data_IF_574048825784
#
_entry.id   IF_574048825784
#
_cell.length_a   1.000
_cell.length_b   1.000
_cell.length_c   1.000
_cell.angle_alpha   90.00
_cell.angle_beta   90.00
_cell.angle_gamma   90.00
#
_symmetry.space_group_name_H-M   'P 1'
#
loop_
_entity.id
_entity.type
_entity.pdbx_description
1 polymer ?
#
# COMPACT_ATOMS: atom_id res chain seq x y z
N UNK A 1 -1.50 35.77 -8.59
CA UNK A 1 -1.81 35.60 -7.14
C UNK A 1 -1.67 34.49 -6.45
N UNK A 2 -1.00 34.55 -5.63
CA UNK A 2 -0.17 33.42 -4.63
C UNK A 2 -1.77 33.67 -3.98
N UNK A 3 -2.31 32.53 -3.65
CA UNK A 3 -2.87 32.36 -2.76
C UNK A 3 -2.52 31.94 -1.16
N UNK A 4 -2.02 32.77 -0.26
CA UNK A 4 -1.32 32.97 0.72
C UNK A 4 -2.79 31.16 1.56
N UNK A 5 -1.98 30.18 1.83
CA UNK A 5 -2.64 29.64 2.53
C UNK A 5 -2.65 29.68 3.73
N UNK A 6 -4.11 30.03 4.37
CA UNK A 6 -4.06 30.17 5.95
C UNK A 6 -3.25 29.56 6.65
N UNK A 7 -2.73 29.85 7.58
CA UNK A 7 -1.85 29.28 8.68
C UNK A 7 -2.34 28.13 9.25
N UNK A 8 -3.92 27.79 9.41
CA UNK A 8 -4.35 27.22 9.83
C UNK A 8 -4.24 25.38 9.41
N UNK A 9 -4.04 25.74 7.75
CA UNK A 9 -3.52 24.62 6.56
C UNK A 9 -2.44 24.09 7.05
N UNK A 10 -1.41 25.04 6.83
CA UNK A 10 0.34 24.76 7.68
C UNK A 10 0.31 24.02 8.78
N UNK A 11 -0.36 24.46 9.86
CA UNK A 11 -0.43 23.73 11.31
C UNK A 11 -0.83 22.21 10.64
N UNK A 12 -2.51 22.13 10.26
CA UNK A 12 -2.43 20.82 10.34
C UNK A 12 -1.46 19.88 9.33
N UNK A 13 -1.01 20.49 8.12
CA UNK A 13 -0.26 19.25 7.22
C UNK A 13 1.04 19.08 8.34
N UNK A 14 1.58 20.32 9.29
CA UNK A 14 2.77 19.97 9.93
C UNK A 14 2.45 18.68 11.04
N UNK A 15 1.15 18.90 11.58
CA UNK A 15 0.76 17.70 12.68
C UNK A 15 0.46 16.83 12.07
N UNK A 16 0.08 16.86 10.60
CA UNK A 16 -0.42 15.44 9.84
C UNK A 16 1.25 14.59 9.64
N UNK A 17 1.95 15.22 9.25
CA UNK A 17 3.04 14.81 8.56
C UNK A 17 4.11 14.29 9.81
N UNK A 18 4.19 14.92 11.28
CA UNK A 18 4.49 14.46 12.29
C UNK A 18 4.14 12.87 12.82
N UNK A 19 2.37 13.07 12.73
CA UNK A 19 2.24 11.91 12.86
C UNK A 19 2.38 10.46 12.42
N UNK A 20 2.83 10.59 10.70
CA UNK A 20 2.79 9.76 10.36
C UNK A 20 4.76 9.69 10.27
N UNK A 21 5.62 10.25 10.66
CA UNK A 21 6.73 10.24 10.96
C UNK A 21 7.17 9.69 12.00
N UNK A 22 6.22 10.04 13.27
CA UNK A 22 6.40 9.75 14.52
C UNK A 22 5.66 7.91 14.78
N UNK A 23 5.14 7.88 14.20
CA UNK A 23 4.57 6.40 14.60
C UNK A 23 5.13 5.22 14.98
N UNK A 24 6.23 5.14 13.98
CA UNK A 24 7.22 4.08 14.23
C UNK A 24 8.22 4.30 15.23
N UNK A 25 8.88 5.12 15.18
CA UNK A 25 9.76 5.65 16.50
C UNK A 25 9.19 5.33 17.87
N UNK A 26 8.06 5.97 17.95
CA UNK A 26 7.32 5.55 19.08
C UNK A 26 7.10 4.27 19.66
N UNK A 27 5.99 3.67 18.47
CA UNK A 27 6.03 1.94 18.72
C UNK A 27 7.55 0.78 18.95
N UNK A 28 8.94 1.55 17.97
CA UNK A 28 10.08 1.22 18.50
C UNK A 28 10.14 1.24 19.91
N UNK A 29 10.14 2.65 20.16
CA UNK A 29 10.57 2.77 21.67
C UNK A 29 9.53 2.36 23.08
N UNK A 30 8.17 1.92 22.80
CA UNK A 30 7.34 1.49 23.19
C UNK A 30 7.69 0.19 23.37
N UNK A 31 8.61 -1.06 22.17
CA UNK A 31 8.81 -2.16 21.77
C UNK A 31 10.57 -2.22 23.08
N UNK A 32 10.63 -1.15 22.77
CA UNK A 32 12.36 -1.61 23.96
C UNK A 32 11.85 -1.00 25.43
N UNK A 33 10.38 -0.75 25.54
CA UNK A 33 10.09 -0.34 26.92
C UNK A 33 9.94 -1.42 27.45
N UNK A 34 8.92 -2.39 26.24
CA UNK A 34 8.65 -3.23 26.90
C UNK A 34 9.53 -4.78 26.83
N UNK A 35 10.65 -4.75 26.16
CA UNK A 35 11.35 -5.39 26.06
C UNK A 35 12.31 -5.41 27.34
N UNK A 36 12.91 -4.54 28.29
CA UNK A 36 13.09 -3.68 28.79
C UNK A 36 12.71 -3.66 30.72
N UNK A 37 11.32 -3.80 30.17
CA UNK A 37 10.66 -3.60 31.56
C UNK A 37 9.77 -4.95 32.17
N UNK A 38 9.39 -5.90 31.28
CA UNK A 38 8.68 -7.11 31.11
C UNK A 38 9.36 -8.30 31.74
N UNK A 39 9.45 -8.98 32.33
CA UNK A 39 9.68 -10.57 32.44
C UNK A 39 10.23 -10.99 30.70
N UNK A 40 11.15 -11.79 30.87
CA UNK A 40 11.75 -12.34 29.61
C UNK A 40 10.35 -13.20 29.18
N UNK A 41 9.14 -14.14 30.43
CA UNK A 41 8.44 -14.68 29.66
C UNK A 41 6.99 -14.27 28.88
N UNK A 42 7.29 -12.74 28.87
CA UNK A 42 6.01 -11.83 28.45
C UNK A 42 6.88 -10.91 27.34
N UNK A 43 8.33 -10.75 27.23
CA UNK A 43 8.93 -9.73 26.66
C UNK A 43 9.59 -10.26 24.79
N UNK A 44 9.90 -11.30 25.15
CA UNK A 44 10.19 -12.14 24.17
C UNK A 44 9.34 -12.74 23.09
N UNK A 45 9.82 -12.24 21.48
CA UNK A 45 9.34 -12.07 20.73
C UNK A 45 7.87 -13.42 20.94
N UNK A 46 8.22 -14.30 20.96
CA UNK A 46 7.53 -15.78 21.21
C UNK A 46 7.36 -16.35 22.12
N UNK A 47 6.66 -15.02 23.17
CA UNK A 47 6.45 -15.40 24.48
C UNK A 47 4.22 -15.14 24.47
N UNK A 48 3.61 -15.36 24.67
CA UNK A 48 2.50 -16.02 24.33
C UNK A 48 1.59 -14.64 24.29
N UNK A 49 2.01 -13.37 25.19
CA UNK A 49 1.37 -11.85 24.52
C UNK A 49 2.30 -11.51 23.91
N UNK A 50 3.54 -11.54 23.34
CA UNK A 50 3.79 -10.99 22.35
C UNK A 50 3.59 -11.70 20.71
N UNK A 51 3.54 -13.05 20.94
CA UNK A 51 3.01 -13.66 19.89
C UNK A 51 1.05 -13.51 19.75
N UNK A 52 0.63 -13.09 20.72
CA UNK A 52 -1.47 -12.38 20.51
C UNK A 52 -0.85 -10.99 19.59
N UNK A 53 0.08 -10.14 19.90
CA UNK A 53 0.08 -9.21 19.80
C UNK A 53 0.33 -9.05 18.26
N UNK A 54 1.54 -9.97 17.97
CA UNK A 54 1.86 -10.75 16.38
C UNK A 54 0.48 -10.91 15.76
N UNK A 55 -0.09 -11.68 16.23
CA UNK A 55 -1.51 -12.10 15.61
C UNK A 55 -2.46 -11.18 15.09
N UNK A 56 -2.76 -10.26 16.32
CA UNK A 56 -3.82 -9.51 15.89
C UNK A 56 -2.76 -8.45 14.96
N UNK A 57 -1.92 -8.10 15.47
CA UNK A 57 -1.20 -7.01 14.35
C UNK A 57 -0.92 -7.27 12.77
N UNK A 58 -0.57 -9.09 12.47
CA UNK A 58 -1.06 -9.08 11.07
C UNK A 58 -2.09 -9.62 10.89
N UNK A 59 -3.27 -9.60 11.53
CA UNK A 59 -4.79 -9.90 11.14
C UNK A 59 -5.20 -8.62 10.61
N UNK A 60 -4.82 -7.74 11.28
CA UNK A 60 -4.90 -5.87 10.87
C UNK A 60 -4.61 -5.29 9.46
N UNK A 61 -3.01 -6.18 9.66
CA UNK A 61 -2.14 -5.80 8.60
C UNK A 61 -2.87 -6.40 7.39
N UNK A 62 -3.30 -7.68 7.43
CA UNK A 62 -4.22 -7.96 6.25
C UNK A 62 -5.60 -7.40 5.33
N UNK A 63 -6.09 -7.20 6.84
CA UNK A 63 -7.09 -6.61 6.75
C UNK A 63 -7.35 -5.23 5.72
N UNK A 64 -5.88 -4.44 6.23
CA UNK A 64 -5.21 -3.03 5.31
C UNK A 64 -5.22 -3.13 3.93
N UNK A 65 -4.61 -4.28 3.54
CA UNK A 65 -5.14 -5.00 2.32
C UNK A 65 -6.43 -4.89 1.64
N UNK A 66 -7.47 -5.53 2.19
CA UNK A 66 -8.56 -5.66 1.43
C UNK A 66 -9.28 -4.38 1.74
N UNK A 67 -9.27 -3.45 2.53
CA UNK A 67 -9.72 -1.95 2.94
C UNK A 67 -9.03 -1.24 1.26
N UNK A 68 -8.04 -1.70 0.62
CA UNK A 68 -8.25 -1.06 -0.79
C UNK A 68 -8.50 -1.38 -1.84
N UNK A 69 -9.15 -2.74 -1.74
CA UNK A 69 -10.17 -3.31 -2.50
C UNK A 69 -11.68 -3.04 -2.40
N UNK A 70 -11.79 -2.15 -1.20
CA UNK A 70 -12.94 -1.45 -1.12
C UNK A 70 -14.08 -0.82 -2.38
N UNK A 71 -13.30 -0.28 -3.14
CA UNK A 71 -13.22 0.75 -4.27
C UNK A 71 -13.59 -0.69 -5.78
N UNK A 72 -13.28 -1.75 -5.63
CA UNK A 72 -12.92 -2.52 -6.77
C UNK A 72 -14.38 -3.40 -6.38
N UNK A 73 -14.83 -3.73 -5.14
CA UNK A 73 -16.14 -4.17 -4.81
C UNK A 73 -17.74 -3.40 -4.70
N UNK A 74 -17.42 -2.17 -5.54
CA UNK A 74 -18.13 -0.83 -5.50
C UNK A 74 -18.69 -0.72 -4.34
N UNK A 75 -18.45 -0.90 -3.27
CA UNK A 75 -18.15 0.09 -2.33
C UNK A 75 -17.38 1.24 -1.63
N UNK A 76 -18.12 2.52 -1.04
CA UNK A 76 -17.51 3.70 -1.32
C UNK A 76 -16.21 3.86 -0.85
N UNK A 77 -15.54 4.28 -1.55
CA UNK A 77 -13.92 3.92 -1.02
C UNK A 77 -13.27 4.93 0.24
N UNK A 78 -14.48 6.07 0.79
CA UNK A 78 -14.03 6.67 2.07
C UNK A 78 -13.78 5.68 3.04
N UNK A 79 -14.65 4.67 2.76
CA UNK A 79 -15.12 3.26 4.16
C UNK A 79 -13.79 2.59 3.88
N UNK A 80 -13.60 2.12 2.77
CA UNK A 80 -12.01 1.16 2.65
C UNK A 80 -11.17 2.15 3.30
N UNK A 81 -10.61 3.44 2.71
CA UNK A 81 -9.69 3.93 2.67
C UNK A 81 -9.45 4.37 4.65
N UNK A 82 -10.68 4.55 5.24
CA UNK A 82 -10.59 4.82 6.66
C UNK A 82 -10.29 3.52 7.25
N UNK A 83 -10.34 2.39 7.31
CA UNK A 83 -10.61 0.90 7.64
C UNK A 83 -8.76 0.78 7.11
N UNK A 84 -8.57 0.72 6.14
CA UNK A 84 -7.27 0.87 5.78
C UNK A 84 -6.16 1.34 6.44
N UNK A 85 -6.05 2.93 6.81
CA UNK A 85 -5.27 3.51 7.65
C UNK A 85 -5.07 3.31 8.97
N UNK A 86 -6.79 2.76 9.41
CA UNK A 86 -6.71 2.47 11.10
C UNK A 86 -5.93 0.86 11.29
N UNK A 87 -6.36 0.08 10.47
CA UNK A 87 -5.91 -1.03 10.67
C UNK A 87 -4.19 -1.35 10.46
N UNK A 88 -3.68 -0.40 9.47
CA UNK A 88 -2.48 -0.59 9.05
C UNK A 88 -1.81 0.30 10.41
N UNK A 89 -2.00 1.34 11.17
CA UNK A 89 -1.13 2.10 12.31
C UNK A 89 -1.46 1.20 13.23
N UNK A 90 -2.51 0.25 13.37
CA UNK A 90 -2.74 -0.26 14.93
C UNK A 90 -1.87 -1.70 14.95
N UNK A 91 -2.17 -2.27 13.13
CA UNK A 91 -1.28 -3.64 13.28
C UNK A 91 0.20 -3.14 13.12
N UNK A 92 0.38 -2.29 12.26
CA UNK A 92 2.12 -1.80 12.49
C UNK A 92 2.83 -1.31 13.96
N UNK A 93 1.92 -1.14 14.63
CA UNK A 93 2.37 -0.75 16.19
C UNK A 93 2.43 -1.67 17.10
N UNK A 94 1.46 -2.95 16.83
CA UNK A 94 1.29 -4.12 17.50
C UNK A 94 2.80 -5.23 16.88
N UNK A 95 3.32 -5.34 15.66
CA UNK A 95 3.71 -5.74 15.24
C UNK A 95 5.50 -5.17 15.57
N UNK A 96 5.51 -3.85 15.53
CA UNK A 96 6.61 -3.39 15.98
C UNK A 96 7.05 -3.83 17.89
N UNK A 97 5.74 -3.92 18.11
CA UNK A 97 5.79 -4.16 19.65
C UNK A 97 6.15 -5.57 20.23
N UNK A 98 5.85 -6.19 19.21
CA UNK A 98 5.92 -7.73 19.61
C UNK A 98 7.51 -8.40 19.00
N UNK A 99 8.30 -7.17 18.30
CA UNK A 99 9.66 -7.58 18.38
C UNK A 99 10.63 -7.56 19.66
N UNK A 100 9.94 -6.98 20.58
CA UNK A 100 10.81 -7.20 21.84
C UNK A 100 11.99 -6.04 21.84
N UNK A 101 11.93 -4.94 21.22
CA UNK A 101 13.41 -4.55 20.44
C UNK A 101 14.19 -5.19 19.84
N UNK A 102 14.16 -6.15 19.67
CA UNK A 102 15.09 -7.10 18.33
C UNK A 102 14.83 -6.78 16.76
N UNK A 103 15.38 -5.06 16.78
CA UNK A 103 15.01 -4.63 15.53
C UNK A 103 15.83 -4.87 14.47
N UNK A 104 17.32 -5.56 15.00
CA UNK A 104 18.34 -5.79 14.15
C UNK A 104 18.37 -7.41 13.93
N UNK A 105 17.15 -8.09 14.17
CA UNK A 105 17.24 -9.59 14.10
C UNK A 105 17.04 -9.58 12.18
N UNK A 106 17.01 -11.17 11.82
CA UNK A 106 16.20 -11.27 10.25
C UNK A 106 15.04 -10.99 9.71
N UNK A 107 14.52 -10.94 11.41
CA UNK A 107 12.95 -9.98 10.51
C UNK A 107 12.90 -8.48 10.54
N UNK A 108 13.70 -7.69 11.63
CA UNK A 108 14.11 -6.78 11.08
C UNK A 108 13.42 -5.91 10.16
N UNK A 109 14.52 -6.26 9.03
CA UNK A 109 13.97 -6.09 7.87
C UNK A 109 12.56 -5.86 7.51
N UNK A 110 11.37 -6.43 7.67
CA UNK A 110 10.37 -6.26 7.66
C UNK A 110 9.54 -4.91 8.31
N UNK A 111 10.12 -5.00 9.71
CA UNK A 111 10.59 -3.34 10.15
C UNK A 111 10.78 -2.75 9.69
N UNK A 112 12.09 -2.27 8.48
CA UNK A 112 12.33 -0.98 7.80
C UNK A 112 11.36 -0.76 7.00
N UNK A 113 10.62 -2.23 6.04
CA UNK A 113 9.55 -1.83 5.24
C UNK A 113 8.54 -1.58 5.51
N UNK A 114 7.61 -1.88 6.62
CA UNK A 114 6.66 -1.31 7.44
C UNK A 114 7.11 0.33 7.28
N UNK A 115 8.40 0.74 8.06
CA UNK A 115 8.80 1.89 7.66
C UNK A 115 8.63 3.00 6.67
N UNK A 116 9.28 2.00 5.63
CA UNK A 116 9.12 2.67 4.21
C UNK A 116 7.95 2.99 3.33
N UNK A 117 6.73 1.84 3.94
CA UNK A 117 5.77 2.14 3.56
C UNK A 117 5.17 2.72 4.16
N UNK A 118 4.93 2.94 5.59
CA UNK A 118 4.75 4.24 6.12
C UNK A 118 4.43 5.67 5.69
N UNK A 119 5.76 5.69 5.35
CA UNK A 119 6.16 7.08 5.33
C UNK A 119 5.64 7.25 3.70
N UNK A 120 5.75 6.78 2.85
CA UNK A 120 5.09 6.38 1.00
C UNK A 120 3.75 6.91 1.43
N UNK A 121 3.14 5.83 2.57
CA UNK A 121 1.72 6.06 2.55
C UNK A 121 0.97 8.17 3.23
N UNK A 122 1.96 8.58 4.16
CA UNK A 122 2.10 9.76 4.46
C UNK A 122 2.16 11.02 3.28
N UNK A 123 3.55 10.16 3.04
CA UNK A 123 3.59 11.15 1.34
C UNK A 123 1.98 11.25 0.61
N UNK A 124 2.14 9.97 0.17
CA UNK A 124 0.66 9.80 -0.62
C UNK A 124 -0.89 10.32 -0.18
N UNK A 125 -1.00 10.72 1.41
CA UNK A 125 -2.32 11.24 1.71
C UNK A 125 -1.91 12.92 2.04
N UNK A 126 -0.80 13.22 2.18
CA UNK A 126 -0.36 14.67 3.10
C UNK A 126 0.22 15.47 1.80
N UNK A 127 1.50 15.45 0.88
CA UNK A 127 1.52 16.60 0.19
C UNK A 127 1.10 16.28 -1.10
N UNK A 128 0.86 14.63 -1.52
CA UNK A 128 0.79 14.42 -3.10
C UNK A 128 -0.81 15.44 -3.48
N UNK A 129 -1.83 15.28 -2.35
CA UNK A 129 -3.11 16.10 -3.11
C UNK A 129 -3.02 17.56 -3.40
N UNK A 130 -1.92 18.05 -2.52
CA UNK A 130 -0.97 19.37 -3.10
C UNK A 130 -0.33 19.61 -4.48
N UNK A 131 0.17 18.54 -4.54
CA UNK A 131 0.87 18.25 -6.03
C UNK A 131 0.07 18.51 -6.89
N UNK A 132 -1.16 17.15 -6.59
CA UNK A 132 -1.77 16.95 -7.63
C UNK A 132 -2.67 18.25 -7.72
N UNK A 133 -3.26 18.76 -6.38
CA UNK A 133 -4.23 20.41 -7.70
C UNK A 133 -3.00 21.30 -7.98
N UNK A 134 -2.05 21.36 -7.73
CA UNK A 134 -1.02 22.46 -8.82
C UNK A 134 -0.56 22.00 -9.76
N UNK A 135 -1.06 20.25 -10.35
CA UNK A 135 -0.33 20.14 -11.40
C UNK A 135 -1.72 19.46 -12.79
N UNK A 136 -3.11 19.51 -11.88
CA UNK A 136 -4.12 19.48 -12.12
C UNK A 136 -4.73 20.29 -13.49
N UNK A 137 -4.43 21.96 -13.27
CA UNK A 137 -4.39 22.86 -14.27
C UNK A 137 -3.09 23.25 -15.13
N UNK A 138 -2.39 22.43 -14.71
CA UNK A 138 -1.11 22.80 -15.58
C UNK A 138 -1.22 21.66 -16.71
N UNK A 139 -1.83 20.85 -16.72
CA UNK A 139 -1.23 19.70 -17.62
C UNK A 139 -2.09 20.09 -18.85
N UNK A 140 -1.02 21.20 -19.61
CA UNK A 140 -1.35 21.99 -20.96
C UNK A 140 -0.78 20.62 -21.73
N UNK A 141 -0.40 19.58 -21.95
CA UNK A 141 -0.03 18.30 -22.59
C UNK A 141 -1.22 17.91 -23.32
N UNK A 142 -1.94 17.58 -22.14
CA UNK A 142 -3.36 17.37 -22.29
C UNK A 142 -4.07 17.76 -23.58
N UNK A 143 -3.98 19.12 -23.75
CA UNK A 143 -4.46 19.92 -24.43
C UNK A 143 -3.85 20.65 -25.93
N UNK A 144 -2.76 20.16 -25.60
CA UNK A 144 -1.52 20.83 -26.91
C UNK A 144 -2.23 19.77 -28.27
N UNK A 145 -2.09 20.59 -29.16
CA UNK A 145 -2.16 20.40 -30.62
C UNK A 145 -1.56 19.44 -30.91
N UNK A 146 -1.98 18.19 -31.18
CA UNK A 146 -1.31 16.47 -31.57
C UNK A 146 -0.64 16.25 -32.81
N UNK A 147 0.12 15.79 -33.20
CA UNK A 147 0.26 15.56 -34.65
C UNK A 147 -0.72 14.49 -35.12
N UNK A 148 -0.44 14.95 -36.69
CA UNK A 148 -2.30 14.36 -37.08
C UNK A 148 -1.76 12.54 -36.74
N UNK A 149 -0.85 12.63 -36.93
CA UNK A 149 -0.33 10.80 -37.12
C UNK A 149 -0.85 10.27 -35.50
N UNK A 150 -0.52 11.14 -34.39
CA UNK A 150 -0.66 10.66 -33.16
C UNK A 150 -2.08 10.36 -32.98
N UNK A 151 -2.80 11.93 -33.37
CA UNK A 151 -4.13 11.72 -33.48
C UNK A 151 -5.26 10.37 -33.78
N UNK A 152 -4.35 9.95 -35.47
CA UNK A 152 -5.32 8.38 -35.83
C UNK A 152 -4.95 7.76 -35.25
N UNK A 153 -3.88 7.56 -34.21
CA UNK A 153 -3.29 6.39 -33.57
C UNK A 153 -4.37 6.11 -32.42
N UNK A 154 -4.45 7.22 -31.56
CA UNK A 154 -5.51 7.87 -30.43
C UNK A 154 -6.76 7.21 -30.75
N UNK A 155 -7.26 7.66 -32.19
CA UNK A 155 -8.50 7.42 -32.30
C UNK A 155 -8.68 6.00 -32.64
N UNK A 156 -7.76 5.47 -32.94
CA UNK A 156 -7.75 4.04 -33.25
C UNK A 156 -8.01 3.02 -31.79
N UNK A 157 -7.06 3.42 -30.97
CA UNK A 157 -7.14 2.83 -29.74
C UNK A 157 -8.98 3.01 -29.00
N UNK A 158 -9.46 4.35 -29.08
CA UNK A 158 -10.66 4.51 -28.57
C UNK A 158 -11.43 3.82 -28.91
N UNK A 159 -11.77 3.80 -30.11
CA UNK A 159 -12.47 2.59 -30.84
C UNK A 159 -12.93 1.90 -30.65
N UNK A 160 -11.52 0.96 -30.41
CA UNK A 160 -11.48 -0.70 -30.17
C UNK A 160 -11.62 -0.52 -28.95
N UNK A 161 -11.33 -0.04 -27.65
CA UNK A 161 -12.16 0.71 -26.06
C UNK A 161 -13.24 0.34 -26.36
N UNK A 162 -14.31 1.31 -27.26
CA UNK A 162 -15.40 1.03 -27.37
C UNK A 162 -15.54 0.29 -27.31
N UNK A 163 -15.37 -0.87 -28.28
CA UNK A 163 -15.95 -2.05 -28.83
C UNK A 163 -15.58 -3.22 -28.07
N UNK A 164 -14.48 -3.39 -27.06
CA UNK A 164 -14.58 -3.98 -25.70
C UNK A 164 -14.88 -3.98 -24.73
N UNK A 165 -15.71 -2.25 -24.57
CA UNK A 165 -16.49 -2.03 -23.45
C UNK A 165 -17.79 -2.21 -23.96
N UNK A 166 -18.37 -2.29 -25.26
CA UNK A 166 -20.13 -2.97 -25.66
C UNK A 166 -19.88 -4.29 -24.84
N UNK A 167 -18.98 -5.06 -25.15
CA UNK A 167 -18.62 -6.42 -24.35
C UNK A 167 -18.75 -6.46 -23.10
N UNK A 168 -17.95 -5.37 -22.70
CA UNK A 168 -17.82 -5.53 -20.63
C UNK A 168 -19.09 -5.09 -20.11
N UNK A 169 -19.61 -3.83 -20.52
CA UNK A 169 -20.95 -3.15 -19.96
C UNK A 169 -21.34 -2.15 -20.70
N UNK A 170 -22.54 -3.08 -21.51
CA UNK A 170 -22.84 -2.13 -22.79
C UNK A 170 -23.60 -1.24 -22.24
N UNK A 171 -23.47 -0.70 -21.29
CA UNK A 171 -24.03 0.96 -20.64
C UNK A 171 -23.02 1.82 -20.09
N UNK A 172 -21.86 1.21 -20.24
CA UNK A 172 -21.06 2.06 -19.52
C UNK A 172 -20.30 3.19 -20.61
N UNK A 173 -19.48 4.18 -20.20
CA UNK A 173 -19.13 5.06 -21.03
C UNK A 173 -17.94 5.07 -20.75
N UNK A 174 -17.19 5.06 -22.08
CA UNK A 174 -15.55 4.92 -21.86
C UNK A 174 -15.10 5.72 -21.33
N UNK A 175 -15.21 7.23 -21.13
CA UNK A 175 -14.64 8.11 -20.78
C UNK A 175 -14.96 8.46 -18.76
N UNK A 176 -16.33 7.60 -18.77
CA UNK A 176 -16.64 7.31 -17.29
C UNK A 176 -15.91 5.71 -16.50
N UNK A 177 -16.10 4.64 -17.37
CA UNK A 177 -15.39 3.26 -17.07
C UNK A 177 -14.08 3.32 -16.60
N UNK A 178 -14.67 2.45 -15.67
CA UNK A 178 -12.93 2.06 -15.39
C UNK A 178 -12.96 -0.04 -15.19
N UNK A 179 -12.38 -0.77 -14.82
CA UNK A 179 -12.10 -2.02 -14.69
C UNK A 179 -12.62 -2.25 -13.16
N UNK A 180 -13.31 -3.08 -12.69
CA UNK A 180 -13.73 -3.65 -11.88
C UNK A 180 -13.22 -5.57 -11.20
N UNK A 181 -13.32 -5.29 -10.30
CA UNK A 181 -12.54 -6.74 -10.30
C UNK A 181 -13.77 -7.92 -10.51
N UNK A 182 -14.89 -7.20 -11.13
CA UNK A 182 -15.77 -8.46 -11.41
C UNK A 182 -15.95 -8.80 -12.73
N UNK A 183 -15.08 -7.69 -13.37
CA UNK A 183 -15.14 -8.03 -14.90
C UNK A 183 -13.79 -8.89 -14.97
N UNK A 184 -12.67 -8.71 -14.23
CA UNK A 184 -12.03 -9.46 -14.25
C UNK A 184 -12.26 -11.37 -13.98
N UNK A 185 -13.02 -11.72 -13.36
CA UNK A 185 -13.69 -12.79 -12.75
C UNK A 185 -14.60 -13.22 -14.14
N UNK A 186 -15.60 -12.41 -14.42
CA UNK A 186 -16.67 -12.76 -15.56
C UNK A 186 -16.03 -12.75 -16.89
N UNK A 187 -15.31 -11.60 -17.15
CA UNK A 187 -14.37 -11.69 -18.39
C UNK A 187 -13.01 -11.60 -18.78
N UNK A 188 -12.33 -12.70 -17.81
CA UNK A 188 -10.82 -12.14 -17.75
C UNK A 188 -10.14 -11.66 -18.85
N UNK A 189 -10.53 -12.17 -20.39
CA UNK A 189 -9.52 -12.18 -21.43
C UNK A 189 -9.60 -10.60 -22.07
N UNK A 190 -11.11 -10.40 -22.21
CA UNK A 190 -11.45 -8.82 -22.10
C UNK A 190 -11.22 -8.16 -21.29
N UNK A 191 -11.01 -8.32 -20.19
CA UNK A 191 -10.40 -7.26 -19.21
C UNK A 191 -9.10 -6.98 -19.11
N UNK A 192 -8.40 -7.95 -19.23
CA UNK A 192 -7.19 -7.69 -20.05
C UNK A 192 -7.01 -6.88 -21.65
N UNK A 193 -7.44 -7.60 -22.37
CA UNK A 193 -7.32 -6.75 -23.73
C UNK A 193 -7.74 -5.33 -23.38
N UNK A 194 -8.48 -4.54 -22.68
CA UNK A 194 -9.53 -3.58 -22.53
C UNK A 194 -8.04 -2.58 -21.49
N UNK A 195 -7.38 -3.38 -20.84
CA UNK A 195 -6.18 -3.24 -19.60
C UNK A 195 -5.26 -2.76 -21.04
N UNK A 196 -4.99 -3.36 -21.72
CA UNK A 196 -3.70 -3.28 -22.31
C UNK A 196 -3.78 -2.21 -23.08
N UNK A 197 -4.98 -2.11 -23.89
CA UNK A 197 -5.22 -0.39 -24.55
C UNK A 197 -5.33 0.51 -23.89
N UNK A 198 -5.81 0.82 -22.58
CA UNK A 198 -5.90 1.95 -21.48
C UNK A 198 -4.10 2.22 -21.36
N UNK A 199 -3.39 1.09 -21.26
CA UNK A 199 -1.74 1.10 -21.26
C UNK A 199 -0.97 2.23 -22.23
N UNK A 200 -1.93 1.52 -23.50
CA UNK A 200 -1.13 2.24 -24.59
C UNK A 200 -1.31 3.47 -24.85
N UNK A 201 -3.05 3.69 -24.85
CA UNK A 201 -3.42 5.34 -24.58
C UNK A 201 -2.63 6.44 -23.53
N UNK A 202 -2.58 5.48 -22.20
CA UNK A 202 -1.32 6.40 -21.46
C UNK A 202 0.10 6.62 -21.74
N UNK A 203 0.89 5.60 -22.40
CA UNK A 203 1.86 6.26 -23.24
C UNK A 203 1.83 6.78 -24.28
N UNK A 204 0.60 6.91 -25.19
CA UNK A 204 0.74 7.85 -26.38
C UNK A 204 0.20 9.43 -25.41
N UNK A 205 -0.28 9.60 -24.44
CA UNK A 205 -1.00 10.58 -23.55
C UNK A 205 0.41 11.30 -22.94
N UNK A 206 1.46 10.24 -22.73
CA UNK A 206 2.80 10.55 -21.82
C UNK A 206 2.04 11.29 -20.46
N UNK A 207 0.86 10.28 -19.87
CA UNK A 207 0.33 10.89 -19.08
C UNK A 207 1.46 10.95 -17.69
N UNK A 208 2.25 10.20 -17.56
CA UNK A 208 3.47 9.80 -16.50
C UNK A 208 4.43 11.17 -16.73
N UNK A 209 4.85 11.49 -17.85
CA UNK A 209 5.91 12.69 -18.24
C UNK A 209 5.23 14.00 -18.36
N UNK A 210 3.85 14.00 -17.78
CA UNK A 210 3.29 15.18 -17.75
C UNK A 210 3.51 15.69 -16.03
N UNK A 211 4.32 14.80 -15.09
CA UNK A 211 4.32 15.17 -13.94
C UNK A 211 5.60 14.82 -13.15
N UNK A 212 6.26 15.41 -12.01
CA UNK A 212 7.22 14.75 -11.55
C UNK A 212 7.34 12.91 -11.15
N UNK A 213 8.67 12.63 -11.20
CA UNK A 213 8.67 11.38 -11.25
C UNK A 213 8.23 10.50 -9.49
N UNK A 214 8.25 11.58 -8.39
CA UNK A 214 7.88 11.36 -7.15
C UNK A 214 6.39 11.14 -7.37
N UNK A 215 5.13 11.89 -8.11
CA UNK A 215 4.27 11.70 -8.18
C UNK A 215 3.60 10.80 -9.11
N UNK A 216 4.60 10.51 -10.26
CA UNK A 216 4.36 9.17 -11.06
C UNK A 216 4.11 7.82 -10.66
N UNK A 217 5.53 7.15 -9.55
CA UNK A 217 5.96 6.35 -9.10
C UNK A 217 5.36 6.16 -7.30
N UNK A 218 5.55 6.79 -6.41
CA UNK A 218 5.10 6.82 -5.37
C UNK A 218 4.05 5.80 -5.23
N UNK A 219 2.38 6.36 -5.24
CA UNK A 219 1.79 5.36 -5.68
C UNK A 219 1.75 3.79 -6.01
N UNK A 220 2.87 3.23 -7.28
CA UNK A 220 3.73 2.32 -7.54
C UNK A 220 4.59 1.31 -6.64
N UNK A 221 4.98 2.86 -5.46
CA UNK A 221 6.31 1.81 -4.50
C UNK A 221 5.43 1.52 -3.70
N UNK A 222 4.61 2.10 -3.09
CA UNK A 222 4.02 2.08 -1.95
C UNK A 222 3.72 0.60 -2.31
N UNK A 223 2.33 0.24 -3.46
CA UNK A 223 2.10 -0.96 -3.93
C UNK A 223 3.11 -1.80 -3.93
N UNK A 224 4.17 -1.90 -4.32
CA UNK A 224 5.24 -3.08 -4.23
C UNK A 224 5.79 -3.46 -3.51
N UNK A 225 6.24 -2.17 -2.42
CA UNK A 225 6.28 -2.85 -1.12
C UNK A 225 5.75 -3.62 -0.39
N UNK A 226 4.37 -2.63 -0.08
CA UNK A 226 3.12 -3.56 0.59
C UNK A 226 2.67 -5.20 -0.07
N UNK A 227 3.21 -5.81 -1.37
CA UNK A 227 3.08 -6.87 -1.94
C UNK A 227 4.87 -7.48 -1.06
N UNK A 228 5.66 -6.87 -1.37
CA UNK A 228 6.82 -7.61 -0.01
C UNK A 228 6.56 -7.63 0.95
N UNK A 229 5.88 -6.63 1.82
CA UNK A 229 5.76 -6.86 3.14
C UNK A 229 4.84 -7.87 3.48
N UNK A 230 3.67 -8.11 2.58
CA UNK A 230 2.57 -9.67 2.64
C UNK A 230 3.44 -10.57 1.93
N UNK A 231 4.27 -10.99 1.55
CA UNK A 231 5.10 -11.91 0.77
C UNK A 231 6.46 -12.16 2.44
N UNK A 232 6.93 -11.54 3.06
CA UNK A 232 7.62 -11.55 3.72
C UNK A 232 7.30 -11.86 5.25
N UNK A 233 5.25 -11.36 5.35
CA UNK A 233 5.13 -11.60 7.08
C UNK A 233 4.89 -13.18 6.11
N UNK A 234 4.01 -13.81 5.51
CA UNK A 234 3.65 -15.20 5.44
C UNK A 234 4.88 -16.26 5.11
N UNK A 235 6.31 -15.58 4.83
CA UNK A 235 7.53 -16.40 4.85
C UNK A 235 7.70 -16.35 6.23
N UNK A 236 7.92 -15.69 6.55
CA UNK A 236 8.12 -15.39 8.51
C UNK A 236 7.38 -16.69 9.36
N UNK A 237 5.81 -16.18 8.76
CA UNK A 237 4.88 -17.10 9.69
C UNK A 237 5.35 -18.84 9.44
N UNK A 238 5.65 -19.12 7.84
CA UNK A 238 5.73 -20.14 7.74
C UNK A 238 7.18 -20.91 8.48
N UNK A 239 7.54 -19.89 8.32
CA UNK A 239 9.65 -20.35 8.76
C UNK A 239 9.40 -20.48 10.25
N UNK A 240 8.43 -19.43 11.09
CA UNK A 240 8.57 -19.72 12.73
C UNK A 240 7.81 -21.09 13.10
N UNK A 241 6.28 -21.49 12.65
CA UNK A 241 5.65 -22.37 12.51
C UNK A 241 5.68 -23.32 12.69
N UNK A 242 6.30 -23.81 11.01
CA UNK A 242 7.12 -25.13 10.41
C UNK A 242 8.38 -25.48 10.72
N UNK A 243 9.14 -24.52 10.72
CA UNK A 243 10.81 -24.86 10.52
C UNK A 243 11.50 -24.37 11.50
N UNK A 244 10.71 -24.47 13.32
CA UNK A 244 11.34 -23.29 14.08
C UNK A 244 12.45 -23.90 14.55
N UNK A 245 13.07 -25.54 13.99
CA UNK A 245 14.70 -25.80 14.52
C UNK A 245 15.39 -24.87 13.91
N UNK A 246 14.96 -24.70 12.34
CA UNK A 246 16.20 -24.00 11.91
C UNK A 246 16.09 -22.32 11.95
N UNK A 247 15.16 -21.93 12.75
CA UNK A 247 15.37 -20.68 12.83
C UNK A 247 15.72 -20.41 14.50
N UNK A 248 15.81 -21.43 15.49
CA UNK A 248 15.94 -21.31 16.56
C UNK A 248 17.69 -21.65 16.97
N UNK A 249 18.20 -22.09 15.51
CA UNK A 249 19.73 -22.33 15.08
C UNK A 249 20.45 -22.91 16.29
N UNK A 250 19.73 -23.84 16.35
CA UNK A 250 20.82 -24.52 17.77
C UNK A 250 20.09 -24.07 19.06
N UNK A 251 19.28 -22.75 19.19
CA UNK A 251 18.65 -22.19 20.52
C UNK A 251 17.34 -23.42 20.76
N UNK A 252 16.89 -23.30 22.36
CA UNK A 252 15.73 -24.04 22.45
C UNK A 252 14.47 -23.57 21.69
N UNK A 253 13.65 -23.80 21.58
CA UNK A 253 12.56 -23.32 20.98
C UNK A 253 11.41 -23.62 21.92
N UNK A 254 11.52 -21.46 22.09
CA UNK A 254 10.31 -21.04 23.21
C UNK A 254 9.09 -20.59 22.85
N UNK A 255 8.68 -21.12 21.69
CA UNK A 255 7.82 -20.04 21.02
C UNK A 255 6.67 -21.21 20.65
N UNK A 256 5.38 -21.22 20.32
CA UNK A 256 4.46 -21.97 19.65
C UNK A 256 4.39 -22.18 18.45
N UNK A 257 5.11 -23.68 17.93
CA UNK A 257 5.19 -23.61 16.72
C UNK A 257 4.08 -24.95 16.29
N UNK A 258 4.29 -25.60 15.10
CA UNK A 258 3.14 -26.51 14.78
C UNK A 258 4.78 -27.83 14.68
N UNK A 259 5.40 -27.61 13.65
CA UNK A 259 6.53 -28.24 13.59
C UNK A 259 7.85 -27.77 13.64
N UNK A 260 8.76 -28.19 13.94
CA UNK A 260 10.50 -28.21 14.17
C UNK A 260 11.45 -28.46 12.86
N UNK A 261 10.57 -28.57 12.05
CA UNK A 261 11.66 -29.10 10.66
C UNK A 261 12.77 -28.26 10.31
N UNK A 262 13.77 -28.85 9.77
CA UNK A 262 15.36 -28.43 9.65
C UNK A 262 15.99 -28.90 11.00
#
# INVERSE_FOLDING_TARGET
MRRDTPKSFDVLFQMRLIFYSLIVPVAVGISYIFGTLLPNGLSEPGSPLMQSLAIIGTLLLVITFYGVLSKRFGKPGRIGTVIHIISANIGTILVIVHSGGTIFATPGSLIILLFVIMLLGGLLRIVMPLNFSKTFGTKLRGFTSLEDNTRKELRKIISSKEDLLAQLEPNAQEGLFSLRLQHWIQAPLLAYQYRKLEKLEEKIIGYRNSVKPIQAYCRRLHQIFSWLLLIGITVHIITVTFFANYVADGRPIYWWHIEDWG
#
